data_IF_590188925526
#
_entry.id   IF_590188925526
#
_cell.length_a   1.000
_cell.length_b   1.000
_cell.length_c   1.000
_cell.angle_alpha   90.00
_cell.angle_beta   90.00
_cell.angle_gamma   90.00
#
_symmetry.space_group_name_H-M   'P 1'
#
loop_
_entity.id
_entity.type
_entity.pdbx_description
1 polymer ?
#
# COMPACT_ATOMS: atom_id res chain seq x y z
N UNK A 1 -2.00 15.86 -14.11
CA UNK A 1 -1.67 15.21 -15.84
C UNK A 1 -1.63 13.68 -14.88
N UNK A 2 -1.30 12.55 -15.93
CA UNK A 2 -0.85 11.70 -15.57
C UNK A 2 0.81 11.09 -15.32
N UNK A 3 0.90 10.98 -14.56
CA UNK A 3 2.87 10.43 -14.21
C UNK A 3 2.94 9.06 -13.96
N UNK A 4 3.81 8.57 -14.79
CA UNK A 4 4.24 7.34 -14.47
C UNK A 4 6.16 6.98 -14.81
N UNK A 5 6.54 6.11 -13.81
CA UNK A 5 7.97 5.79 -13.61
C UNK A 5 7.62 4.62 -13.44
N UNK A 6 9.43 4.23 -14.24
CA UNK A 6 9.27 2.76 -14.55
C UNK A 6 10.69 2.03 -13.87
N UNK A 7 11.00 1.01 -13.21
CA UNK A 7 12.36 0.90 -12.84
C UNK A 7 12.59 -0.94 -12.45
N UNK A 8 13.69 -1.48 -12.82
CA UNK A 8 14.37 -2.59 -13.04
C UNK A 8 14.34 -3.06 -11.96
N UNK A 9 13.87 -3.89 -10.88
CA UNK A 9 14.02 -4.19 -10.11
C UNK A 9 14.22 -5.90 -10.03
N UNK A 10 15.39 -6.29 -10.10
CA UNK A 10 16.08 -7.43 -10.16
C UNK A 10 15.53 -8.13 -11.52
N UNK A 11 14.66 -9.22 -11.51
CA UNK A 11 13.77 -9.63 -12.70
C UNK A 11 12.95 -9.10 -13.07
N UNK A 12 12.27 -8.15 -12.43
CA UNK A 12 11.08 -8.06 -12.40
C UNK A 12 10.79 -6.27 -12.91
N UNK A 13 9.99 -5.75 -13.45
CA UNK A 13 9.83 -4.55 -13.79
C UNK A 13 8.96 -3.97 -12.69
N UNK A 14 9.04 -2.84 -12.12
CA UNK A 14 7.83 -2.30 -11.16
C UNK A 14 7.62 -0.79 -11.77
N UNK A 15 6.11 -0.87 -11.87
CA UNK A 15 5.76 0.89 -11.98
C UNK A 15 4.81 1.12 -11.34
N UNK A 16 4.98 2.73 -11.28
CA UNK A 16 4.55 3.73 -10.30
C UNK A 16 3.71 4.65 -11.51
N UNK A 17 2.43 4.98 -11.02
CA UNK A 17 1.62 5.57 -11.65
C UNK A 17 0.82 6.99 -10.55
N UNK A 18 0.68 7.59 -10.70
CA UNK A 18 0.47 8.89 -10.28
C UNK A 18 -0.82 9.82 -11.02
N UNK A 19 -1.62 10.60 -10.27
CA UNK A 19 -2.61 11.48 -10.94
C UNK A 19 -3.62 11.27 -11.82
N UNK A 20 -4.09 9.76 -12.08
CA UNK A 20 -4.83 9.22 -12.66
C UNK A 20 -6.31 9.23 -11.91
N UNK A 21 -6.11 8.38 -10.93
CA UNK A 21 -7.12 7.57 -10.09
C UNK A 21 -7.19 8.41 -8.31
N UNK A 22 -8.19 8.35 -7.78
CA UNK A 22 -8.62 8.93 -6.48
C UNK A 22 -7.63 10.37 -6.43
N UNK A 23 -8.20 11.72 -6.92
CA UNK A 23 -7.16 12.66 -6.88
C UNK A 23 -7.50 13.33 -5.90
N UNK A 24 -8.77 12.61 -5.14
CA UNK A 24 -9.04 13.76 -4.08
C UNK A 24 -8.16 13.11 -3.02
N UNK A 25 -7.40 12.26 -2.48
CA UNK A 25 -6.71 12.00 -1.35
C UNK A 25 -5.65 13.11 -1.37
N UNK A 26 -4.81 13.25 -0.41
CA UNK A 26 -3.55 14.00 -0.16
C UNK A 26 -2.41 12.90 -0.70
N UNK A 27 -2.28 12.19 -1.51
CA UNK A 27 -1.64 11.06 -2.15
C UNK A 27 -2.21 9.93 -2.82
N UNK A 28 -1.90 9.42 -3.90
CA UNK A 28 -2.20 8.18 -4.44
C UNK A 28 -1.48 7.59 -5.67
N UNK A 29 -1.01 6.18 -5.74
CA UNK A 29 -0.40 5.46 -6.14
C UNK A 29 -0.92 4.29 -6.94
N UNK A 30 -0.64 3.78 -8.40
CA UNK A 30 -0.62 2.91 -8.25
C UNK A 30 0.28 1.82 -8.75
N UNK A 31 0.55 0.94 -8.09
CA UNK A 31 2.20 0.80 -8.34
C UNK A 31 1.32 -0.94 -8.71
N UNK A 32 2.67 -1.56 -10.04
CA UNK A 32 1.92 -2.60 -10.58
C UNK A 32 3.89 -3.46 -10.97
N UNK A 33 3.66 -4.72 -11.22
CA UNK A 33 4.81 -5.70 -11.46
C UNK A 33 4.13 -6.63 -12.65
N UNK A 34 4.39 -7.25 -13.55
CA UNK A 34 3.83 -7.89 -14.34
C UNK A 34 1.83 -7.39 -14.58
N UNK A 35 0.98 -8.39 -14.04
CA UNK A 35 -0.56 -8.22 -14.71
C UNK A 35 -0.76 -7.69 -12.87
N UNK A 36 0.32 -7.78 -11.52
CA UNK A 36 -0.45 -7.64 -10.66
C UNK A 36 -0.49 -5.79 -10.31
N UNK A 37 -1.31 -5.56 -10.07
CA UNK A 37 -1.51 -4.21 -9.59
C UNK A 37 -2.62 -3.58 -8.13
N UNK A 38 -1.40 -2.96 -7.48
CA UNK A 38 -2.10 -2.71 -5.88
C UNK A 38 -2.56 -1.05 -6.40
N UNK A 39 -3.97 -0.58 -5.80
CA UNK A 39 -4.05 0.88 -6.04
C UNK A 39 -3.50 1.10 -4.24
N UNK A 40 -3.10 2.76 -3.97
CA UNK A 40 -2.54 2.87 -2.39
C UNK A 40 -3.13 4.30 -2.61
N UNK A 41 -3.69 4.22 -1.36
CA UNK A 41 -3.98 6.33 -1.40
C UNK A 41 -3.58 6.26 0.17
N UNK A 42 -3.28 7.93 0.56
CA UNK A 42 -2.79 8.13 1.82
C UNK A 42 -3.83 9.78 2.24
N UNK A 43 -4.47 9.39 2.93
CA UNK A 43 -4.83 10.83 3.48
C UNK A 43 -4.94 10.89 5.14
N UNK A 44 -4.17 12.01 5.27
CA UNK A 44 -4.85 12.59 6.63
C UNK A 44 -5.69 14.09 7.07
N UNK A 45 -5.70 14.10 8.26
CA UNK A 45 -6.86 14.86 8.83
C UNK A 45 -6.11 16.21 8.61
N UNK A 46 -6.62 17.35 8.14
CA UNK A 46 -6.21 17.88 8.52
C UNK A 46 -6.47 19.13 10.05
N UNK A 47 -7.20 18.93 10.83
CA UNK A 47 -7.05 19.09 12.17
C UNK A 47 -7.18 18.27 13.03
N UNK A 48 -6.63 18.16 14.03
CA UNK A 48 -6.42 17.50 15.54
C UNK A 48 -7.58 17.23 16.18
N UNK A 49 -7.60 16.08 16.18
CA UNK A 49 -9.22 15.79 17.46
C UNK A 49 -9.01 16.26 18.60
N UNK A 50 -9.92 16.73 19.23
CA UNK A 50 -9.89 17.17 20.63
C UNK A 50 -9.22 16.07 21.63
N UNK A 51 -8.46 16.23 22.49
CA UNK A 51 -8.10 15.03 23.25
C UNK A 51 -7.15 14.13 23.05
N UNK A 52 -6.68 14.53 21.70
CA UNK A 52 -5.87 13.36 20.68
C UNK A 52 -4.00 13.48 21.77
N UNK A 53 -3.75 12.67 22.45
CA UNK A 53 -2.65 12.31 22.96
C UNK A 53 -1.75 11.31 22.55
N UNK A 54 -2.16 10.40 21.05
CA UNK A 54 -1.10 9.47 20.44
C UNK A 54 -1.40 9.53 18.87
N UNK A 55 -0.44 8.62 18.13
CA UNK A 55 -0.73 9.48 16.96
C UNK A 55 -1.41 8.29 16.18
N UNK A 56 -2.64 8.36 15.98
CA UNK A 56 -3.67 7.64 14.61
C UNK A 56 -3.27 7.08 12.98
N UNK A 57 -2.07 6.52 13.23
CA UNK A 57 -1.94 5.76 12.16
C UNK A 57 -2.93 4.54 11.49
N UNK A 58 -3.66 4.31 10.74
CA UNK A 58 -4.62 3.15 10.67
C UNK A 58 -4.12 2.89 8.70
N UNK A 59 -3.53 1.54 8.87
CA UNK A 59 -3.10 0.85 7.48
C UNK A 59 -4.32 -0.33 7.24
N UNK A 60 -4.29 -0.20 6.15
CA UNK A 60 -5.39 -1.39 6.25
C UNK A 60 -5.12 -1.59 4.46
N UNK A 61 -4.90 -3.14 3.98
CA UNK A 61 -4.89 -4.02 2.35
C UNK A 61 -5.85 -4.58 2.63
N UNK A 62 -6.68 -4.64 1.55
CA UNK A 62 -7.63 -5.32 0.81
C UNK A 62 -7.92 -6.07 -0.34
N UNK A 63 -7.77 -7.25 -0.52
CA UNK A 63 -7.90 -7.86 -1.67
C UNK A 63 -9.45 -8.54 -1.78
N UNK A 64 -9.88 -7.93 -3.41
CA UNK A 64 -11.13 -7.83 -3.90
C UNK A 64 -10.74 -9.28 -4.58
N UNK A 65 -11.57 -10.30 -4.61
CA UNK A 65 -12.27 -11.48 -5.14
C UNK A 65 -11.89 -11.12 -6.85
N UNK A 66 -12.68 -10.27 -7.12
CA UNK A 66 -12.34 -9.48 -8.56
C UNK A 66 -10.89 -9.15 -9.41
N UNK A 67 -10.21 -9.15 -8.43
CA UNK A 67 -8.93 -8.74 -8.71
C UNK A 67 -7.97 -10.48 -9.18
N UNK A 68 -8.20 -11.43 -9.27
CA UNK A 68 -8.14 -12.71 -9.81
C UNK A 68 -9.65 -13.62 -10.79
N UNK A 69 -10.88 -12.41 -10.95
CA UNK A 69 -11.74 -12.89 -11.77
C UNK A 69 -13.23 -14.01 -11.14
N UNK A 70 -12.51 -13.81 -9.64
CA UNK A 70 -13.53 -14.60 -8.86
C UNK A 70 -14.64 -13.89 -8.07
N UNK A 71 -15.74 -14.51 -8.11
CA UNK A 71 -16.96 -13.48 -7.10
C UNK A 71 -16.14 -14.08 -5.79
N UNK A 72 -16.62 -13.72 -4.33
CA UNK A 72 -16.56 -13.92 -3.52
C UNK A 72 -16.97 -15.28 -2.96
N UNK A 73 -16.52 -15.97 -2.38
CA UNK A 73 -17.25 -17.81 -1.95
C UNK A 73 -18.04 -17.25 -0.79
N UNK A 74 -18.27 -16.95 -0.05
CA UNK A 74 -18.87 -17.04 1.40
C UNK A 74 -21.01 -16.50 0.82
N UNK A 75 -21.07 -16.83 1.57
CA UNK A 75 -22.81 -16.91 1.35
C UNK A 75 -23.70 -15.34 0.99
N UNK A 76 -22.78 -13.79 1.49
CA UNK A 76 -22.86 -13.00 1.26
C UNK A 76 -22.62 -12.57 -0.44
N UNK A 77 -21.74 -13.34 -0.85
CA UNK A 77 -20.92 -12.93 -1.96
C UNK A 77 -20.44 -11.69 -2.21
N UNK A 78 -19.81 -11.15 -0.96
CA UNK A 78 -19.28 -10.21 -0.86
C UNK A 78 -17.82 -10.24 -0.06
N UNK A 79 -17.00 -9.08 0.22
CA UNK A 79 -15.56 -9.65 0.82
C UNK A 79 -16.05 -8.92 2.11
N UNK A 80 -15.82 -9.83 3.08
CA UNK A 80 -15.86 -9.54 4.60
C UNK A 80 -14.96 -8.82 5.49
N UNK A 81 -14.72 -9.32 6.60
CA UNK A 81 -14.02 -8.83 7.81
C UNK A 81 -12.12 -9.10 6.97
N UNK A 82 -11.26 -8.73 7.50
CA UNK A 82 -9.94 -8.65 6.84
C UNK A 82 -9.60 -10.38 7.13
N UNK A 83 -9.08 -11.09 6.24
CA UNK A 83 -8.56 -12.21 6.52
C UNK A 83 -7.09 -12.07 6.85
N UNK A 84 -5.85 -13.62 7.55
CA UNK A 84 -4.98 -13.27 8.04
C UNK A 84 -4.24 -13.01 7.41
N UNK A 85 -4.04 -12.70 6.04
CA UNK A 85 -3.05 -12.62 5.28
C UNK A 85 -3.35 -10.24 4.88
N UNK A 86 -4.48 -10.52 5.01
CA UNK A 86 -4.67 -8.84 4.96
C UNK A 86 -4.37 -8.19 6.31
N UNK A 87 -4.91 -8.43 7.13
CA UNK A 87 -4.43 -7.92 8.81
C UNK A 87 -2.29 -8.33 8.76
N UNK A 88 -1.74 -9.35 8.32
CA UNK A 88 -0.68 -9.84 8.26
C UNK A 88 0.19 -8.53 7.42
N UNK A 89 -0.34 -8.21 5.97
CA UNK A 89 -0.18 -6.98 5.34
C UNK A 89 -0.07 -5.59 5.83
N UNK A 90 -1.30 -5.47 6.23
CA UNK A 90 -1.39 -4.02 6.90
C UNK A 90 -0.33 -3.90 8.24
N UNK A 91 -0.17 -5.10 8.88
CA UNK A 91 0.93 -4.49 10.05
C UNK A 91 2.40 -4.37 9.65
N UNK A 92 2.72 -5.38 8.24
CA UNK A 92 3.96 -5.36 7.32
C UNK A 92 4.20 -3.85 6.94
N UNK A 93 2.78 -3.36 6.39
CA UNK A 93 3.50 -2.06 5.94
C UNK A 93 3.62 -1.05 6.82
N UNK A 94 1.96 -0.76 8.10
CA UNK A 94 2.41 -0.01 9.09
C UNK A 94 4.07 0.73 9.55
N UNK A 95 4.69 -1.37 10.33
CA UNK A 95 5.85 -1.39 10.90
C UNK A 95 7.01 -0.47 10.54
N UNK A 96 7.31 -0.63 9.55
CA UNK A 96 8.32 0.69 8.39
C UNK A 96 7.70 2.31 8.44
N UNK A 97 6.60 2.34 8.26
CA UNK A 97 6.19 3.88 8.01
C UNK A 97 5.78 4.85 9.21
N UNK A 98 5.37 4.13 10.45
CA UNK A 98 4.93 4.74 11.79
C UNK A 98 6.01 5.32 12.22
N UNK A 99 7.56 5.58 12.33
CA UNK A 99 8.77 5.62 13.33
C UNK A 99 8.85 6.92 12.04
N UNK A 100 8.47 6.71 11.01
CA UNK A 100 8.75 7.87 10.01
C UNK A 100 8.09 9.23 10.20
N UNK A 101 7.21 9.24 10.72
CA UNK A 101 6.37 10.26 10.98
C UNK A 101 6.86 11.35 11.76
N UNK A 102 7.45 12.82 12.00
CA UNK A 102 7.48 13.45 12.88
C UNK A 102 7.23 13.09 14.30
N UNK A 103 7.66 13.55 15.36
CA UNK A 103 7.64 13.39 16.56
C UNK A 103 6.33 14.24 17.47
N UNK A 104 5.36 13.92 17.61
CA UNK A 104 4.16 14.98 17.57
C UNK A 104 3.01 15.22 16.49
N UNK A 105 3.10 14.21 15.75
CA UNK A 105 2.60 14.30 14.80
C UNK A 105 0.88 13.36 15.02
N UNK A 106 0.27 13.88 15.39
CA UNK A 106 -1.27 13.73 15.74
C UNK A 106 -2.29 13.39 15.14
N UNK A 107 -2.39 13.98 14.04
CA UNK A 107 -2.94 13.22 13.09
C UNK A 107 -3.83 12.45 12.37
N UNK A 108 -4.86 12.14 12.52
CA UNK A 108 -5.82 10.89 12.09
C UNK A 108 -5.39 10.70 10.59
N UNK A 109 -4.52 10.08 10.10
CA UNK A 109 -3.86 9.22 8.99
C UNK A 109 -4.31 7.70 8.28
N UNK A 110 -4.60 7.67 7.33
CA UNK A 110 -4.95 6.69 6.97
C UNK A 110 -4.56 6.11 5.56
N UNK A 111 -4.02 5.18 5.58
CA UNK A 111 -3.14 4.34 4.03
C UNK A 111 -4.09 3.25 3.95
N UNK A 112 -4.39 3.43 2.69
CA UNK A 112 -5.45 2.14 2.23
C UNK A 112 -5.34 1.75 0.93
N UNK A 113 -4.47 0.65 0.88
CA UNK A 113 -4.54 -0.58 -0.24
C UNK A 113 -5.23 -1.17 -0.93
N UNK A 114 -5.17 -1.43 -2.15
CA UNK A 114 -6.37 -2.17 -3.00
C UNK A 114 -6.08 -2.41 -3.64
N UNK A 115 -5.95 -4.20 -3.39
CA UNK A 115 -5.36 -4.96 -5.09
C UNK A 115 -6.67 -5.13 -5.86
N UNK A 116 -5.97 -4.10 -6.97
CA UNK A 116 -6.64 -4.37 -8.28
C UNK A 116 -6.81 -5.32 -9.53
N UNK A 117 -5.57 -6.32 -9.24
CA UNK A 117 -5.33 -7.26 -10.15
C UNK A 117 -4.49 -8.20 -9.55
N UNK A 118 -4.39 -9.35 -9.62
CA UNK A 118 -3.32 -10.10 -9.82
C UNK A 118 -3.24 -11.52 -10.46
N UNK A 119 -1.84 -12.02 -11.08
CA UNK A 119 -1.15 -12.72 -11.80
C UNK A 119 -1.29 -13.50 -11.83
N UNK A 120 -0.96 -14.12 -10.21
CA UNK A 120 -0.96 -15.16 -9.61
C UNK A 120 0.60 -16.12 -9.43
N UNK A 121 1.38 -15.01 -10.13
CA UNK A 121 2.66 -14.87 -9.61
C UNK A 121 3.60 -14.74 -8.75
N UNK A 122 3.46 -13.10 -9.03
CA UNK A 122 3.46 -12.11 -8.63
C UNK A 122 3.25 -11.89 -6.88
N UNK A 123 3.55 -11.84 -5.60
CA UNK A 123 2.89 -11.24 -4.30
C UNK A 123 2.82 -9.63 -3.98
N UNK A 124 1.36 -9.37 -4.00
CA UNK A 124 0.84 -7.78 -3.64
C UNK A 124 1.14 -7.46 -2.60
N UNK A 125 2.15 -7.79 -1.78
CA UNK A 125 2.20 -7.33 -0.44
C UNK A 125 3.45 -6.35 -0.38
N UNK A 126 4.47 -6.93 -1.42
CA UNK A 126 6.11 -5.58 -1.29
C UNK A 126 5.38 -4.40 -2.26
N UNK A 127 4.36 -4.90 -3.07
CA UNK A 127 4.01 -3.80 -3.78
C UNK A 127 2.92 -2.93 -3.13
N UNK A 128 2.54 -3.42 -2.23
CA UNK A 128 1.68 -2.48 -1.09
C UNK A 128 2.34 -1.35 -0.12
N UNK A 129 3.55 -2.14 0.22
CA UNK A 129 4.42 -1.28 1.25
C UNK A 129 5.47 -0.47 0.26
N UNK A 130 5.81 -0.83 -1.14
CA UNK A 130 6.39 0.13 -1.65
C UNK A 130 5.46 1.82 -2.36
N UNK A 131 4.01 1.08 -2.39
CA UNK A 131 2.57 1.90 -2.86
C UNK A 131 2.67 3.15 -1.69
N UNK A 132 2.80 2.06 -0.49
CA UNK A 132 2.27 3.20 0.66
C UNK A 132 3.37 4.20 0.58
N UNK A 133 5.03 3.86 0.73
CA UNK A 133 5.70 4.67 0.30
C UNK A 133 5.92 5.91 -0.07
N UNK A 134 5.08 5.13 -1.45
CA UNK A 134 5.24 6.49 -2.42
C UNK A 134 4.40 7.33 -2.49
N UNK A 135 2.66 7.00 -1.99
CA UNK A 135 1.52 7.51 -1.77
C UNK A 135 1.53 8.42 -0.96
N UNK A 136 2.76 8.01 0.32
CA UNK A 136 2.92 9.57 1.47
C UNK A 136 3.77 10.35 0.59
N UNK A 137 5.01 9.81 -0.31
CA UNK A 137 6.24 10.74 -0.52
C UNK A 137 5.81 11.72 -1.73
N UNK A 138 4.75 11.52 -2.63
CA UNK A 138 3.77 12.24 -3.36
C UNK A 138 2.79 13.38 -2.57
N UNK A 139 1.89 12.91 -1.81
CA UNK A 139 1.46 13.79 -0.44
C UNK A 139 1.96 15.25 -0.12
N UNK A 140 1.04 15.71 0.46
CA UNK A 140 2.46 16.96 1.22
C UNK A 140 1.77 16.84 2.49
N UNK A 141 1.97 14.75 3.22
CA UNK A 141 1.97 14.56 4.33
C UNK A 141 3.91 14.72 5.49
N UNK A 142 3.84 15.10 6.59
CA UNK A 142 5.28 15.01 6.73
C UNK A 142 5.34 13.82 6.82
N UNK A 143 6.04 13.19 6.76
CA UNK A 143 7.17 12.04 6.49
C UNK A 143 7.73 12.19 5.90
N UNK A 144 9.62 11.25 6.79
CA UNK A 144 10.58 10.73 6.55
C UNK A 144 11.50 10.35 5.88
N UNK A 145 10.03 9.54 5.11
CA UNK A 145 10.73 8.44 3.37
C UNK A 145 11.36 8.97 2.91
N UNK A 146 11.63 8.42 1.55
CA UNK A 146 10.81 6.77 1.38
C UNK A 146 11.42 5.84 1.84
N UNK A 147 10.24 4.63 1.70
CA UNK A 147 11.07 3.76 2.38
C UNK A 147 10.65 2.05 1.05
N UNK A 148 11.67 1.40 1.01
CA UNK A 148 11.79 0.10 0.18
C UNK A 148 11.38 -0.63 0.80
N UNK A 149 10.49 -2.16 -0.08
CA UNK A 149 10.51 -3.11 0.62
C UNK A 149 10.97 -4.48 -0.54
N UNK A 150 11.55 -5.11 -0.34
CA UNK A 150 12.13 -6.41 -1.35
C UNK A 150 11.53 -7.65 -0.73
N UNK A 151 10.97 -8.42 -1.06
CA UNK A 151 11.37 -10.12 -0.68
C UNK A 151 12.56 -11.11 -1.16
N UNK A 152 13.57 -11.48 -0.30
CA UNK A 152 14.44 -12.51 -0.28
C UNK A 152 14.05 -13.27 -0.11
N UNK A 153 14.39 -14.20 -0.88
CA UNK A 153 14.70 -16.26 -1.16
C UNK A 153 15.82 -16.44 -0.73
N UNK A 154 16.02 -17.86 -0.72
CA UNK A 154 17.20 -18.08 -0.39
C UNK A 154 17.54 -19.92 -0.85
N UNK A 155 17.81 -20.06 -2.63
CA UNK A 155 17.69 -21.20 -3.31
C UNK A 155 19.01 -21.67 -3.78
N UNK A 156 19.20 -23.04 -3.66
CA UNK A 156 20.66 -23.83 -3.25
C UNK A 156 21.52 -22.92 -2.76
N UNK A 157 21.28 -22.42 -1.51
CA UNK A 157 22.18 -21.49 -0.82
C UNK A 157 22.62 -20.22 -1.51
N UNK A 158 22.38 -19.84 -2.42
CA UNK A 158 22.14 -18.81 -2.79
C UNK A 158 20.96 -17.60 -2.77
N UNK A 159 21.01 -16.23 -2.47
CA UNK A 159 20.30 -15.48 -1.94
C UNK A 159 19.45 -14.93 -3.93
N UNK A 160 18.28 -14.69 -3.35
CA UNK A 160 17.30 -14.28 -4.91
C UNK A 160 16.43 -13.01 -4.58
#
# INVERSE_FOLDING_TARGET
>A
MQHKVTAQIGSTEVSIETGKIAKLADGSVVVSTGDTMVLVSAVSATKIKEGQDWFPLTVDYREKAAAVGKFPGGYFKREGRPSEKETLTSRMTDRPLRPLFPAGYLYDTQIISMLLSADGQNDPDILAINGASAALTVSDIPFAGPVGAVRVGRVNGEFI
#
